data_IF_262713833262
#
_entry.id   IF_262713833262
#
_cell.length_a   1.000
_cell.length_b   1.000
_cell.length_c   1.000
_cell.angle_alpha   90.00
_cell.angle_beta   90.00
_cell.angle_gamma   90.00
#
_symmetry.space_group_name_H-M   'P 1'
#
loop_
_entity.id
_entity.type
_entity.pdbx_description
1 polymer ?
#
# COMPACT_ATOMS: atom_id res chain seq x y z
N UNK A 1 -5.57 -24.55 -0.64
CA UNK A 1 -6.23 -23.93 0.10
C UNK A 1 -5.77 -21.89 0.15
N UNK A 2 -6.26 -21.67 -0.37
CA UNK A 2 -6.66 -20.24 -0.23
C UNK A 2 -7.11 -19.85 0.80
N UNK A 3 -6.45 -19.15 1.91
CA UNK A 3 -7.27 -18.47 2.61
C UNK A 3 -7.84 -17.04 1.86
N UNK A 4 -9.44 -17.29 1.87
CA UNK A 4 -9.68 -15.87 1.71
C UNK A 4 -9.39 -14.94 2.50
N UNK A 5 -8.57 -14.21 2.47
CA UNK A 5 -8.27 -12.63 3.59
C UNK A 5 -9.43 -11.82 3.28
N UNK A 6 -10.38 -11.71 4.29
CA UNK A 6 -11.32 -11.17 4.67
C UNK A 6 -11.20 -9.47 4.84
N UNK A 7 -9.99 -8.64 3.83
CA UNK A 7 -9.73 -7.31 3.87
C UNK A 7 -8.96 -7.31 2.33
N UNK A 8 -9.01 -6.18 1.87
CA UNK A 8 -8.34 -5.94 0.76
C UNK A 8 -7.41 -4.77 0.99
N UNK A 9 -6.12 -4.46 -0.28
CA UNK A 9 -6.01 -3.25 0.05
C UNK A 9 -6.12 -2.27 -0.48
N UNK A 10 -6.05 -1.26 -0.57
CA UNK A 10 -6.66 -0.03 -1.63
C UNK A 10 -5.25 0.72 -1.40
N UNK A 11 -4.91 1.51 -2.71
CA UNK A 11 -3.87 2.30 -2.50
C UNK A 11 -4.51 3.68 -2.41
N UNK A 12 -3.73 4.08 -1.58
CA UNK A 12 -3.93 5.71 -1.24
C UNK A 12 -3.16 6.53 -2.29
N UNK A 13 -3.80 7.12 -3.17
CA UNK A 13 -2.97 8.01 -4.27
C UNK A 13 -2.30 9.67 -3.26
N UNK A 14 -0.86 9.73 -4.00
CA UNK A 14 -0.42 10.96 -3.58
C UNK A 14 -0.43 12.29 -4.27
N UNK A 15 -2.02 12.49 -3.54
CA UNK A 15 -2.04 13.97 -4.21
C UNK A 15 -1.13 14.97 -3.53
N UNK A 16 0.28 14.76 -3.41
CA UNK A 16 1.32 15.47 -3.08
C UNK A 16 1.67 16.46 -4.35
N UNK A 17 1.82 15.93 -5.14
CA UNK A 17 2.69 16.41 -6.56
C UNK A 17 1.82 17.09 -7.63
N UNK A 18 0.35 17.39 -7.79
CA UNK A 18 -0.77 17.56 -8.73
C UNK A 18 -0.16 19.71 -9.02
N UNK A 19 1.11 20.32 -8.91
CA UNK A 19 1.24 21.53 -9.19
C UNK A 19 2.79 21.31 -9.59
N UNK A 20 3.38 21.00 -10.25
CA UNK A 20 4.44 21.06 -10.91
C UNK A 20 5.53 19.90 -11.60
N UNK A 21 5.56 19.27 -12.24
CA UNK A 21 6.48 18.76 -12.79
C UNK A 21 5.96 18.23 -14.37
N UNK A 22 6.74 18.25 -15.29
CA UNK A 22 6.54 17.60 -16.79
C UNK A 22 6.61 15.97 -17.83
N UNK A 23 6.41 15.18 -16.60
CA UNK A 23 6.78 13.72 -16.67
C UNK A 23 5.72 13.14 -15.85
N UNK A 24 4.96 11.68 -16.67
CA UNK A 24 3.75 11.01 -16.15
C UNK A 24 5.04 10.43 -15.40
N UNK A 25 5.28 10.34 -13.87
CA UNK A 25 5.96 8.96 -12.85
C UNK A 25 5.03 8.12 -13.32
N UNK A 26 5.48 6.88 -13.20
CA UNK A 26 4.51 5.72 -12.88
C UNK A 26 3.38 5.26 -11.98
N UNK A 27 2.91 4.84 -12.29
CA UNK A 27 1.28 5.32 -11.33
C UNK A 27 1.27 3.68 -10.48
N UNK A 28 1.02 2.81 -9.14
CA UNK A 28 0.94 1.59 -8.73
C UNK A 28 -0.50 1.77 -9.33
N UNK A 29 -0.85 0.52 -9.69
CA UNK A 29 -1.67 -0.39 -10.21
C UNK A 29 -2.18 -1.34 -9.57
N UNK A 30 -1.21 -2.47 -8.97
CA UNK A 30 -1.90 -2.94 -8.26
C UNK A 30 -0.60 -3.28 -6.71
N UNK A 31 -1.32 -3.65 -5.65
CA UNK A 31 -0.06 -3.93 -4.51
C UNK A 31 -0.15 -5.28 -3.58
N UNK A 32 0.53 -6.42 -3.57
CA UNK A 32 0.37 -7.32 -2.62
C UNK A 32 1.65 -7.44 -1.65
N UNK A 33 0.80 -7.78 -0.69
CA UNK A 33 1.90 -7.76 1.23
C UNK A 33 1.46 -9.35 2.03
N UNK A 34 2.10 -10.11 1.00
CA UNK A 34 2.20 -11.44 1.39
C UNK A 34 2.46 -12.24 2.98
N UNK A 35 3.05 -10.96 3.64
CA UNK A 35 3.93 -11.08 5.13
C UNK A 35 2.97 -10.00 5.55
N UNK A 36 1.99 -9.22 5.51
CA UNK A 36 0.52 -8.57 6.24
C UNK A 36 0.37 -9.50 7.20
N UNK A 37 0.52 -8.45 8.45
CA UNK A 37 -0.28 -8.91 9.97
C UNK A 37 -0.78 -7.72 10.43
N UNK A 38 -2.65 -8.42 11.11
CA UNK A 38 -2.92 -6.83 11.76
C UNK A 38 -2.35 -6.83 13.45
N UNK A 39 -1.12 -6.12 13.30
CA UNK A 39 -0.21 -5.92 13.97
C UNK A 39 0.44 -4.48 13.97
N UNK A 40 0.06 -3.38 14.70
CA UNK A 40 0.84 -2.20 14.95
C UNK A 40 2.16 -2.34 14.72
N UNK A 41 3.13 -1.63 13.82
CA UNK A 41 4.32 -1.52 13.37
C UNK A 41 4.88 -2.42 13.20
N UNK A 42 4.13 -3.63 12.94
CA UNK A 42 4.79 -4.76 12.07
C UNK A 42 5.23 -4.27 10.76
N UNK A 43 6.57 -4.57 10.37
CA UNK A 43 7.12 -4.93 9.59
C UNK A 43 7.08 -5.97 8.60
N UNK A 44 6.70 -5.33 7.31
CA UNK A 44 6.35 -6.17 5.87
C UNK A 44 7.05 -5.74 4.54
N UNK A 45 6.64 -6.74 3.57
CA UNK A 45 7.38 -6.30 2.47
C UNK A 45 6.07 -6.27 1.29
N UNK A 46 6.00 -5.00 0.65
CA UNK A 46 5.07 -4.80 0.25
C UNK A 46 5.52 -4.45 -1.66
N UNK A 47 5.13 -5.57 -2.47
CA UNK A 47 5.01 -5.80 -4.01
C UNK A 47 4.31 -5.11 -4.27
N UNK A 48 4.59 -3.87 -5.26
CA UNK A 48 4.35 -2.72 -5.59
C UNK A 48 4.46 -2.93 -7.10
N UNK A 49 2.81 -3.30 -8.32
CA UNK A 49 3.49 -3.56 -9.90
C UNK A 49 2.12 -1.86 -10.34
N UNK A 50 3.29 -1.23 -10.75
CA UNK A 50 2.99 -0.04 -11.63
C UNK A 50 2.70 -0.13 -12.95
N UNK A 51 1.91 0.63 -13.59
CA UNK A 51 1.24 0.80 -14.75
C UNK A 51 2.01 1.01 -15.75
N UNK A 52 3.53 0.56 -16.18
CA UNK A 52 4.29 0.31 -16.91
C UNK A 52 5.50 -0.80 -16.74
N UNK A 53 4.14 -2.01 -16.34
CA UNK A 53 4.36 -3.43 -15.71
C UNK A 53 6.14 -3.21 -15.00
N UNK A 54 6.48 -2.70 -14.63
CA UNK A 54 7.18 -2.58 -13.82
C UNK A 54 7.20 -2.77 -12.52
N UNK A 55 7.99 -4.43 -11.33
CA UNK A 55 7.39 -4.55 -9.94
C UNK A 55 8.47 -4.23 -9.25
N UNK A 56 7.89 -3.15 -8.11
CA UNK A 56 9.47 -2.95 -6.84
C UNK A 56 8.77 -3.76 -5.87
N UNK A 57 9.68 -3.84 -5.03
CA UNK A 57 9.49 -4.76 -3.18
C UNK A 57 10.62 -3.11 -2.56
N UNK A 58 9.15 -2.94 -1.84
CA UNK A 58 9.29 -2.04 -0.66
C UNK A 58 9.18 -2.61 0.31
N UNK A 59 10.19 -1.95 1.61
CA UNK A 59 10.27 -2.28 3.02
C UNK A 59 8.76 -1.83 3.44
N UNK A 60 8.26 -1.98 4.34
CA UNK A 60 6.78 -1.02 4.79
C UNK A 60 6.34 -1.68 6.23
N UNK A 61 5.97 -1.14 6.89
CA UNK A 61 5.55 -0.89 7.93
C UNK A 61 4.05 -0.94 8.18
N UNK A 62 3.19 -2.20 9.00
CA UNK A 62 1.92 -1.74 9.40
C UNK A 62 1.64 -0.61 10.28
N UNK A 63 0.39 0.40 10.10
CA UNK A 63 0.18 1.76 10.82
C UNK A 63 -1.22 1.73 11.17
N UNK A 64 -1.38 1.57 12.15
CA UNK A 64 -2.72 2.03 12.94
C UNK A 64 -3.03 3.43 13.31
N UNK A 65 -4.19 3.87 12.51
CA UNK A 65 -5.15 5.33 13.22
C UNK A 65 -5.57 5.50 14.60
N UNK A 66 -5.02 6.04 15.92
CA UNK A 66 -5.54 5.96 16.96
C UNK A 66 -7.26 6.57 17.27
N UNK A 67 -7.50 7.64 16.14
CA UNK A 67 -8.76 8.55 16.03
C UNK A 67 -9.64 7.31 15.01
N UNK A 68 -9.16 7.37 13.99
CA UNK A 68 -10.19 6.26 13.11
C UNK A 68 -10.41 4.76 13.16
N UNK A 69 -9.69 4.53 13.62
CA UNK A 69 -9.17 2.81 14.26
C UNK A 69 -8.98 2.29 12.69
N UNK A 70 -8.44 3.01 11.39
CA UNK A 70 -7.95 2.22 10.28
C UNK A 70 -6.84 2.19 9.96
N UNK A 71 -6.64 0.67 9.69
CA UNK A 71 -5.24 0.14 9.27
C UNK A 71 -4.67 0.53 7.63
N UNK A 72 -3.50 1.32 7.94
CA UNK A 72 -2.51 1.26 7.00
C UNK A 72 -1.34 0.47 6.56
N UNK A 73 -0.58 0.50 5.25
CA UNK A 73 0.58 0.01 5.19
C UNK A 73 1.30 1.06 4.28
N UNK A 74 2.25 1.57 5.16
CA UNK A 74 3.06 2.87 4.37
C UNK A 74 4.51 2.09 4.03
N UNK A 75 4.86 1.75 2.61
CA UNK A 75 5.85 1.81 1.96
C UNK A 75 6.75 3.17 1.63
N UNK A 76 6.84 3.97 2.18
CA UNK A 76 7.63 5.39 1.72
C UNK A 76 7.15 5.76 0.16
N UNK A 77 6.96 4.41 -0.41
CA UNK A 77 6.72 5.24 -1.83
C UNK A 77 5.43 4.85 -2.57
N UNK A 78 4.53 4.02 -2.10
CA UNK A 78 3.41 3.59 -1.82
C UNK A 78 2.90 3.71 -0.45
N UNK A 79 1.49 4.04 -0.37
CA UNK A 79 1.11 3.90 0.57
C UNK A 79 -0.87 3.22 0.45
N UNK A 80 -1.18 1.99 1.19
CA UNK A 80 -2.47 1.35 1.25
C UNK A 80 -2.98 1.24 2.44
N UNK A 81 -4.36 1.47 2.47
CA UNK A 81 -5.44 1.32 3.37
C UNK A 81 -6.28 -0.02 3.30
N UNK A 82 -6.19 -0.33 4.37
CA UNK A 82 -6.46 -2.22 4.62
C UNK A 82 -8.19 -1.84 4.69
N UNK A 83 -8.81 -2.26 4.22
CA UNK A 83 -10.41 -2.33 4.05
C UNK A 83 -10.70 -3.55 4.04
N UNK A 84 -11.92 -3.86 5.52
CA UNK A 84 -12.62 -5.37 5.71
C UNK A 84 -12.98 -5.69 4.48
N UNK A 85 -13.40 -6.75 3.92
CA UNK A 85 -14.09 -7.66 2.88
C UNK A 85 -15.58 -7.86 3.26
#
# INVERSE_FOLDING_TARGET
MEKENNYRFEIIPKNWAMRRKPAKEPEPVSVTIPDFKYVKNHSCTMHVTYDNDETKTYLSRVLQNHITQEWKVDGMHVAVKVVPC
#
